data_IF_326253956794
#
_entry.id   IF_326253956794
#
_cell.length_a   1.000
_cell.length_b   1.000
_cell.length_c   1.000
_cell.angle_alpha   90.00
_cell.angle_beta   90.00
_cell.angle_gamma   90.00
#
_symmetry.space_group_name_H-M   'P 1'
#
loop_
_entity.id
_entity.type
_entity.pdbx_description
1 polymer ?
#
# COMPACT_ATOMS: atom_id res chain seq x y z
N UNK A 1 -4.62 31.43 -34.30
CA UNK A 1 -5.96 32.55 -34.29
C UNK A 1 -5.40 33.39 -33.54
N UNK A 2 -5.97 34.69 -33.74
CA UNK A 2 -5.85 35.49 -32.94
C UNK A 2 -6.19 35.00 -31.22
N UNK A 3 -5.58 35.40 -30.10
CA UNK A 3 -6.22 35.24 -28.88
C UNK A 3 -6.96 36.08 -28.40
N UNK A 4 -8.38 36.32 -28.29
CA UNK A 4 -9.08 37.57 -27.78
C UNK A 4 -8.65 38.37 -26.20
N UNK A 5 -8.75 39.11 -26.09
CA UNK A 5 -8.33 39.92 -25.00
C UNK A 5 -9.78 39.71 -23.54
N UNK A 6 -9.15 39.73 -22.33
CA UNK A 6 -10.30 39.37 -21.72
C UNK A 6 -9.74 40.16 -20.25
N UNK A 7 -10.99 40.92 -20.10
CA UNK A 7 -10.47 41.69 -18.25
C UNK A 7 -11.67 40.81 -17.51
N UNK A 8 -10.83 40.18 -16.62
CA UNK A 8 -11.47 39.43 -15.69
C UNK A 8 -10.87 39.95 -13.73
N UNK A 9 -11.92 39.93 -13.57
CA UNK A 9 -11.76 40.72 -11.67
C UNK A 9 -12.07 38.99 -10.71
N UNK A 10 -10.58 38.90 -10.33
CA UNK A 10 -10.27 38.05 -9.44
C UNK A 10 -11.00 38.40 -7.93
N UNK A 11 -11.25 37.12 -7.01
CA UNK A 11 -11.34 37.23 -5.63
C UNK A 11 -9.70 37.50 -5.01
N UNK A 12 -9.43 38.07 -4.26
CA UNK A 12 -7.90 38.39 -3.46
C UNK A 12 -7.34 36.84 -3.25
N UNK A 13 -7.68 36.10 -2.71
CA UNK A 13 -7.16 34.84 -2.57
C UNK A 13 -7.12 34.09 -3.94
N UNK A 14 -7.96 34.03 -5.08
CA UNK A 14 -7.65 33.42 -6.20
C UNK A 14 -6.44 33.79 -6.52
N UNK A 15 -6.28 34.95 -6.28
CA UNK A 15 -5.20 36.09 -7.12
C UNK A 15 -3.92 35.53 -6.78
N UNK A 16 -3.94 35.65 -5.40
CA UNK A 16 -2.61 34.96 -5.05
C UNK A 16 -2.05 33.65 -4.88
N UNK A 17 -3.18 32.67 -5.50
CA UNK A 17 -3.13 31.29 -5.42
C UNK A 17 -2.42 31.61 -6.80
N UNK A 18 -2.90 32.06 -7.50
CA UNK A 18 -2.45 31.77 -9.32
C UNK A 18 -1.06 32.62 -9.39
N UNK A 19 -0.67 34.04 -8.44
CA UNK A 19 0.54 34.92 -8.59
C UNK A 19 1.35 33.58 -8.11
N UNK A 20 1.25 32.66 -7.14
CA UNK A 20 2.35 31.95 -6.37
C UNK A 20 2.93 30.82 -7.22
N UNK A 21 1.53 30.25 -7.88
CA UNK A 21 1.76 29.33 -9.22
C UNK A 21 2.41 29.61 -10.33
N UNK A 22 2.75 30.84 -10.38
CA UNK A 22 3.80 31.39 -11.45
C UNK A 22 5.04 32.12 -11.32
N UNK A 23 5.00 31.56 -10.22
CA UNK A 23 6.93 32.37 -9.15
C UNK A 23 7.95 31.64 -10.34
N UNK A 24 7.80 30.33 -10.05
CA UNK A 24 8.42 29.51 -11.23
C UNK A 24 8.54 29.43 -12.43
N UNK A 25 9.65 29.72 -12.74
CA UNK A 25 10.10 29.61 -14.51
C UNK A 25 9.00 28.61 -15.21
N UNK A 26 8.78 29.20 -16.46
CA UNK A 26 7.78 28.21 -17.22
C UNK A 26 6.11 28.41 -17.45
N UNK A 27 5.95 28.97 -16.48
CA UNK A 27 3.82 29.20 -16.38
C UNK A 27 3.73 30.52 -16.66
N UNK A 28 3.06 30.87 -17.34
CA UNK A 28 2.63 32.18 -17.19
C UNK A 28 0.92 32.67 -16.63
N UNK A 29 0.24 33.39 -15.97
CA UNK A 29 -0.88 33.43 -15.73
C UNK A 29 -1.86 33.37 -16.55
N UNK A 30 -1.76 33.76 -17.74
CA UNK A 30 -2.37 33.22 -19.29
C UNK A 30 -2.51 32.13 -19.54
N UNK A 31 -1.65 31.22 -19.20
CA UNK A 31 -1.15 30.09 -19.52
C UNK A 31 -2.17 28.89 -18.54
N UNK A 32 -2.26 29.27 -17.35
CA UNK A 32 -3.00 28.74 -16.01
C UNK A 32 -4.93 28.43 -16.47
N UNK A 33 -4.98 30.25 -16.79
CA UNK A 33 -6.18 30.28 -16.85
C UNK A 33 -6.68 29.64 -18.18
N UNK A 34 -6.04 29.49 -19.12
CA UNK A 34 -6.57 29.30 -20.41
C UNK A 34 -6.47 27.24 -20.38
N UNK A 35 -5.38 26.67 -19.59
CA UNK A 35 -5.99 25.29 -18.86
C UNK A 35 -6.91 24.85 -17.67
N UNK A 36 -6.45 26.11 -17.16
CA UNK A 36 -8.16 25.92 -16.14
C UNK A 36 -9.65 26.14 -16.80
N UNK A 37 -9.44 26.80 -17.75
CA UNK A 37 -10.86 26.77 -18.80
C UNK A 37 -11.18 25.79 -19.57
N UNK A 38 -10.16 25.25 -19.90
CA UNK A 38 -10.11 24.14 -21.07
C UNK A 38 -10.88 22.90 -20.22
N UNK A 39 -10.22 22.86 -18.66
CA UNK A 39 -10.64 21.75 -17.90
C UNK A 39 -12.12 21.72 -17.63
N UNK A 40 -12.30 23.15 -17.04
CA UNK A 40 -13.78 23.38 -16.76
C UNK A 40 -15.11 23.11 -17.72
N UNK A 41 -14.42 22.98 -19.18
CA UNK A 41 -15.54 22.85 -20.35
C UNK A 41 -15.32 21.04 -20.87
N UNK A 42 -14.55 20.68 -20.09
CA UNK A 42 -14.09 19.37 -20.48
C UNK A 42 -14.02 18.02 -19.13
N UNK A 43 -15.05 18.22 -18.41
CA UNK A 43 -15.42 17.38 -17.57
C UNK A 43 -15.57 15.74 -17.86
N UNK A 44 -15.24 15.61 -18.73
CA UNK A 44 -14.89 14.22 -18.96
C UNK A 44 -13.26 13.50 -18.68
N UNK A 45 -12.68 14.89 -18.38
CA UNK A 45 -11.27 14.33 -18.32
C UNK A 45 -11.14 14.00 -16.80
N UNK A 46 -12.05 14.83 -15.91
CA UNK A 46 -12.08 14.10 -14.96
C UNK A 46 -12.90 13.00 -14.33
N UNK A 47 -14.28 13.05 -14.75
CA UNK A 47 -14.66 11.94 -14.34
C UNK A 47 -13.92 10.52 -15.20
N UNK A 48 -13.29 10.40 -15.86
CA UNK A 48 -12.43 9.20 -16.42
C UNK A 48 -11.51 9.31 -15.04
N UNK A 49 -10.62 10.58 -15.12
CA UNK A 49 -9.51 10.28 -13.75
C UNK A 49 -10.02 9.62 -12.23
N UNK A 50 -11.41 10.31 -12.37
CA UNK A 50 -12.15 9.35 -10.92
C UNK A 50 -12.47 7.76 -10.97
N UNK A 51 -13.11 7.67 -12.16
CA UNK A 51 -13.55 6.25 -12.63
C UNK A 51 -11.86 5.62 -12.59
N UNK A 52 -11.15 5.88 -12.82
CA UNK A 52 -9.91 4.99 -13.07
C UNK A 52 -9.11 4.90 -11.35
N UNK A 53 -9.54 5.74 -10.69
CA UNK A 53 -8.70 5.97 -8.90
C UNK A 53 -10.32 4.95 -8.60
N UNK A 54 -11.28 4.57 -8.41
CA UNK A 54 -12.21 3.59 -8.04
C UNK A 54 -11.82 2.48 -8.61
N UNK A 55 -11.33 1.96 -10.06
CA UNK A 55 -11.55 0.83 -10.34
C UNK A 55 -10.27 0.60 -9.68
N UNK A 56 -9.33 1.31 -9.83
CA UNK A 56 -7.79 0.36 -9.09
C UNK A 56 -8.21 0.63 -7.19
N UNK A 57 -8.78 1.33 -6.58
CA UNK A 57 -9.26 1.21 -5.24
C UNK A 57 -10.29 -0.37 -5.24
N UNK A 58 -11.24 -0.54 -6.12
CA UNK A 58 -11.85 -2.05 -6.20
C UNK A 58 -10.55 -3.40 -6.08
N UNK A 59 -10.14 -3.20 -6.84
CA UNK A 59 -8.76 -3.70 -7.59
C UNK A 59 -8.00 -4.42 -6.55
N UNK A 60 -7.92 -2.86 -5.56
CA UNK A 60 -7.05 -3.42 -4.18
C UNK A 60 -8.26 -4.14 -3.33
N UNK A 61 -9.02 -3.68 -2.79
CA UNK A 61 -10.00 -4.28 -2.13
C UNK A 61 -10.26 -5.87 -2.06
N UNK A 62 -10.33 -6.35 -3.58
CA UNK A 62 -10.28 -7.46 -3.50
C UNK A 62 -9.46 -8.08 -3.46
N UNK A 63 -8.11 -7.70 -3.93
CA UNK A 63 -7.04 -8.50 -3.37
C UNK A 63 -6.45 -8.68 -1.55
N UNK A 64 -7.33 -7.36 -0.93
CA UNK A 64 -6.98 -7.42 0.68
C UNK A 64 -8.18 -8.48 0.48
N UNK A 65 -8.94 -8.74 0.41
CA UNK A 65 -9.96 -9.64 0.99
C UNK A 65 -9.15 -11.33 0.68
N UNK A 66 -8.84 -11.33 -0.89
CA UNK A 66 -7.89 -12.34 -0.57
C UNK A 66 -6.88 -12.55 0.32
N UNK A 67 -6.06 -11.89 0.83
CA UNK A 67 -5.09 -11.87 1.75
C UNK A 67 -5.71 -12.21 3.10
N UNK A 68 -6.97 -11.60 3.71
CA UNK A 68 -7.53 -11.54 4.49
C UNK A 68 -8.02 -13.53 4.60
N UNK A 69 -8.32 -13.66 3.86
CA UNK A 69 -8.82 -15.14 3.44
C UNK A 69 -7.57 -15.93 3.52
N UNK A 70 -6.42 -15.74 2.75
CA UNK A 70 -5.26 -16.64 2.68
C UNK A 70 -4.74 -16.70 4.40
N UNK A 71 -4.49 -15.14 5.08
CA UNK A 71 -4.27 -15.18 6.67
C UNK A 71 -5.28 -15.88 7.73
N UNK A 72 -6.48 -16.31 7.28
CA UNK A 72 -7.26 -16.70 7.98
C UNK A 72 -7.11 -18.25 7.86
N UNK A 73 -6.64 -18.67 6.34
CA UNK A 73 -6.42 -20.36 6.37
C UNK A 73 -5.29 -20.77 6.82
N UNK A 74 -4.63 -19.82 6.85
CA UNK A 74 -2.95 -20.07 7.49
C UNK A 74 -3.07 -19.92 8.91
N UNK A 75 -4.10 -19.53 9.62
CA UNK A 75 -4.13 -19.55 11.50
C UNK A 75 -5.24 -20.64 11.62
N UNK A 76 -5.83 -20.89 10.73
CA UNK A 76 -6.77 -22.37 10.29
C UNK A 76 -5.36 -23.63 10.59
N UNK A 77 -4.84 -23.51 9.80
CA UNK A 77 -3.66 -24.85 9.41
C UNK A 77 -2.92 -24.65 10.65
N UNK A 78 -2.36 -23.16 11.54
CA UNK A 78 -1.36 -23.73 12.52
C UNK A 78 -2.21 -24.15 13.57
N UNK A 79 -3.58 -23.69 13.92
CA UNK A 79 -4.27 -23.70 14.93
C UNK A 79 -4.43 -25.67 14.73
N UNK A 80 -4.36 -25.99 13.73
CA UNK A 80 -4.71 -27.58 13.89
C UNK A 80 -3.39 -27.93 13.92
N UNK A 81 -2.12 -27.64 13.76
CA UNK A 81 -0.71 -28.00 13.94
C UNK A 81 -0.56 -28.27 15.37
N UNK A 82 -0.89 -27.05 15.81
CA UNK A 82 -0.25 -26.59 17.08
C UNK A 82 -1.50 -28.20 18.01
N UNK A 83 -2.96 -27.83 17.89
CA UNK A 83 -3.30 -28.78 18.30
C UNK A 83 -3.27 -30.44 18.28
N UNK A 84 -3.05 -30.74 16.85
CA UNK A 84 -2.09 -32.14 16.50
C UNK A 84 -0.79 -32.36 17.61
N UNK A 85 0.34 -31.38 17.49
CA UNK A 85 1.60 -31.57 18.24
C UNK A 85 1.06 -31.47 19.60
N UNK A 86 0.29 -30.44 20.37
CA UNK A 86 0.25 -31.08 21.91
C UNK A 86 -0.93 -32.46 22.30
N UNK A 87 -1.80 -32.70 21.37
CA UNK A 87 -2.48 -34.24 21.39
C UNK A 87 -1.39 -35.50 21.23
N UNK A 88 -0.07 -35.43 19.93
CA UNK A 88 0.49 -36.37 19.55
C UNK A 88 2.11 -36.62 20.24
N UNK A 89 2.25 -35.28 20.96
CA UNK A 89 3.79 -35.06 21.59
C UNK A 89 3.63 -35.38 23.05
N UNK A 90 4.24 -36.42 23.21
CA UNK A 90 4.62 -36.91 25.30
C UNK A 90 4.90 -35.71 25.40
N UNK A 91 4.53 -35.49 27.09
CA UNK A 91 5.59 -34.06 27.70
C UNK A 91 7.23 -34.77 28.27
N UNK A 92 7.55 -34.06 27.86
CA UNK A 92 9.61 -34.22 28.61
C UNK A 92 9.14 -34.38 30.26
N UNK A 93 9.78 -34.98 30.61
CA UNK A 93 10.56 -35.79 32.27
C UNK A 93 10.86 -34.36 32.55
N UNK A 94 10.73 -34.19 33.96
CA UNK A 94 10.67 -32.74 34.76
C UNK A 94 11.97 -32.21 34.56
N UNK A 95 13.07 -33.16 34.45
CA UNK A 95 14.38 -32.81 34.98
C UNK A 95 15.09 -32.47 33.31
N UNK A 96 14.37 -32.55 32.43
CA UNK A 96 14.77 -32.54 30.71
C UNK A 96 14.39 -30.87 30.40
N UNK A 97 13.00 -30.78 31.12
CA UNK A 97 12.55 -29.45 30.62
C UNK A 97 13.49 -28.15 30.35
N UNK A 98 14.26 -27.83 31.17
CA UNK A 98 15.28 -26.60 31.01
C UNK A 98 15.69 -26.98 30.03
N UNK A 99 16.50 -27.47 30.06
CA UNK A 99 18.16 -28.06 29.02
C UNK A 99 16.54 -27.95 27.82
N UNK A 100 15.67 -28.42 27.24
CA UNK A 100 15.12 -29.00 26.06
C UNK A 100 14.84 -27.13 25.64
N UNK A 101 14.09 -26.36 26.40
CA UNK A 101 13.36 -25.56 26.13
C UNK A 101 14.73 -24.17 25.65
N UNK A 102 15.82 -24.49 26.74
CA UNK A 102 16.83 -23.21 26.49
C UNK A 102 17.29 -24.27 24.64
N UNK A 103 17.67 -25.16 24.41
CA UNK A 103 17.41 -25.93 23.11
C UNK A 103 17.03 -25.37 21.91
N UNK A 104 15.51 -25.36 22.30
CA UNK A 104 14.87 -24.98 21.43
C UNK A 104 14.38 -23.55 21.29
N UNK A 105 14.45 -22.28 22.35
CA UNK A 105 14.86 -21.50 21.98
C UNK A 105 16.38 -20.73 21.10
N UNK A 106 17.01 -21.74 21.32
CA UNK A 106 18.89 -21.32 20.52
C UNK A 106 17.98 -21.74 18.88
N UNK A 107 17.53 -22.98 18.71
CA UNK A 107 17.22 -23.65 17.38
C UNK A 107 16.17 -22.41 16.18
N UNK A 108 14.87 -22.00 17.13
CA UNK A 108 13.95 -21.07 16.91
C UNK A 108 14.58 -20.04 16.36
N UNK A 109 15.94 -19.29 17.24
CA UNK A 109 16.92 -18.23 16.91
C UNK A 109 17.14 -18.01 15.67
N UNK A 110 17.98 -19.46 15.24
CA UNK A 110 18.42 -19.68 14.36
C UNK A 110 18.33 -19.78 12.95
N UNK A 111 16.65 -20.56 13.30
CA UNK A 111 16.00 -20.51 12.22
C UNK A 111 14.89 -19.05 12.33
N UNK A 112 14.69 -18.21 13.05
CA UNK A 112 14.35 -16.92 12.75
C UNK A 112 15.31 -16.11 11.73
N UNK A 113 16.73 -16.15 12.20
CA UNK A 113 17.85 -15.74 11.14
C UNK A 113 17.68 -16.17 10.23
N UNK A 114 17.64 -17.16 9.70
CA UNK A 114 17.78 -17.94 8.38
C UNK A 114 16.50 -17.61 7.40
N UNK A 115 15.68 -17.14 8.19
CA UNK A 115 14.36 -16.31 7.28
C UNK A 115 14.59 -15.34 6.96
N UNK A 116 14.35 -14.56 8.11
CA UNK A 116 15.14 -12.80 8.28
C UNK A 116 16.31 -12.59 6.93
N UNK A 117 17.50 -13.37 6.71
CA UNK A 117 18.32 -13.20 5.75
C UNK A 117 17.49 -13.73 4.14
N UNK A 118 16.63 -14.91 4.38
CA UNK A 118 16.05 -15.26 3.25
C UNK A 118 15.01 -14.24 2.79
N UNK A 119 14.30 -13.76 3.25
CA UNK A 119 13.21 -12.39 3.40
C UNK A 119 14.22 -11.04 2.64
N UNK A 120 15.26 -10.52 2.88
CA UNK A 120 15.92 -9.76 2.59
C UNK A 120 16.63 -10.09 1.08
N UNK A 121 16.92 -10.92 1.17
CA UNK A 121 17.86 -11.31 -0.35
C UNK A 121 16.62 -12.01 -1.29
N UNK A 122 15.43 -12.49 -1.23
CA UNK A 122 14.75 -12.68 -2.12
C UNK A 122 13.37 -12.15 -1.55
N UNK A 123 12.62 -11.27 -2.74
CA UNK A 123 11.38 -10.45 -2.10
C UNK A 123 10.03 -11.17 -2.25
N UNK A 124 9.94 -12.92 -2.81
CA UNK A 124 9.40 -13.83 -2.14
C UNK A 124 10.02 -14.83 -1.77
N UNK A 125 9.66 -15.97 -1.05
CA UNK A 125 9.95 -17.28 -0.72
C UNK A 125 9.34 -18.52 -1.34
N UNK A 126 7.76 -18.22 -1.87
CA UNK A 126 6.98 -18.99 -2.66
C UNK A 126 7.24 -19.20 -3.97
N UNK A 127 6.96 -20.64 -4.82
CA UNK A 127 7.01 -20.11 -5.75
C UNK A 127 5.56 -19.74 -6.38
N UNK A 128 5.05 -18.95 -7.47
CA UNK A 128 4.12 -18.55 -8.11
C UNK A 128 3.23 -20.06 -8.81
#
# INVERSE_FOLDING_TARGET
MPKPRINLRLAAGVYAKLDEATRHPGVTKSAIIEQALREYFNPEVKLRFEERIMARLDAFDVRQGEIERDVGFTLEALGQFVLYWLTRTDPLPERERDAAHALGQRRFRYFVEQVARKVKSEGSCFPK
#
